data_IF_251273145559
#
_entry.id   IF_251273145559
#
_cell.length_a   1.000
_cell.length_b   1.000
_cell.length_c   1.000
_cell.angle_alpha   90.00
_cell.angle_beta   90.00
_cell.angle_gamma   90.00
#
_symmetry.space_group_name_H-M   'P 1'
#
loop_
_entity.id
_entity.type
_entity.pdbx_description
1 polymer ?
#
# COMPACT_ATOMS: atom_id res chain seq x y z
N UNK A 1 15.80 -25.10 -2.72
CA UNK A 1 14.47 -25.31 -2.38
C UNK A 1 14.08 -26.73 -1.62
N UNK A 2 14.67 -27.66 -1.17
CA UNK A 2 14.51 -28.52 0.04
C UNK A 2 13.74 -27.96 0.97
N UNK A 3 14.28 -26.97 1.37
CA UNK A 3 13.82 -26.26 2.67
C UNK A 3 12.61 -25.56 2.56
N UNK A 4 12.40 -24.40 1.69
CA UNK A 4 11.58 -24.14 0.94
C UNK A 4 9.96 -25.15 1.45
N UNK A 5 10.23 -26.45 0.82
CA UNK A 5 9.28 -27.44 0.24
C UNK A 5 9.42 -27.84 1.71
N UNK A 6 10.33 -28.08 2.68
CA UNK A 6 9.84 -28.90 3.99
C UNK A 6 9.05 -27.91 4.45
N UNK A 7 9.38 -26.61 4.98
CA UNK A 7 8.51 -25.81 6.02
C UNK A 7 7.51 -24.87 5.29
N UNK A 8 7.28 -25.41 3.42
CA UNK A 8 6.21 -25.39 2.88
C UNK A 8 6.14 -23.40 2.87
N UNK A 9 7.33 -23.05 2.94
CA UNK A 9 7.25 -21.50 2.43
C UNK A 9 7.89 -21.35 0.95
N UNK A 10 6.65 -19.95 0.64
CA UNK A 10 6.67 -19.78 -0.90
C UNK A 10 7.13 -18.19 -1.49
N UNK A 11 8.34 -18.30 -1.65
CA UNK A 11 9.64 -17.07 -2.20
C UNK A 11 8.96 -15.66 -2.63
N UNK A 12 7.92 -16.47 -3.03
CA UNK A 12 6.71 -15.55 -4.05
C UNK A 12 5.62 -14.76 -3.59
N UNK A 13 5.69 -15.20 -2.30
CA UNK A 13 4.54 -14.83 -1.19
C UNK A 13 3.96 -13.34 -0.91
N UNK A 14 5.05 -12.65 -1.29
CA UNK A 14 4.72 -11.26 -1.45
C UNK A 14 4.52 -10.68 -2.54
N UNK A 15 4.89 -11.30 -3.68
CA UNK A 15 4.48 -10.48 -5.10
C UNK A 15 2.92 -11.22 -5.40
N UNK A 16 2.73 -12.28 -4.84
CA UNK A 16 1.04 -12.96 -4.76
C UNK A 16 -0.02 -11.76 -4.73
N UNK A 17 -0.18 -10.84 -3.66
CA UNK A 17 -0.65 -10.28 -3.43
C UNK A 17 -0.87 -8.78 -4.46
N UNK A 18 0.43 -8.55 -4.90
CA UNK A 18 0.32 -7.21 -6.15
C UNK A 18 -0.24 -7.56 -7.18
N UNK A 19 -0.44 -9.28 -7.78
CA UNK A 19 -0.82 -9.52 -8.97
C UNK A 19 -2.15 -9.66 -8.55
N UNK A 20 -2.97 -9.88 -7.51
CA UNK A 20 -4.12 -10.08 -7.83
C UNK A 20 -4.57 -8.47 -7.58
N UNK A 21 -3.70 -7.35 -6.87
CA UNK A 21 -4.48 -5.87 -6.72
C UNK A 21 -4.56 -5.36 -7.53
N UNK A 22 -3.79 -5.24 -8.77
CA UNK A 22 -3.43 -5.00 -10.26
C UNK A 22 -4.82 -4.50 -11.04
N UNK A 23 -5.46 -5.96 -11.06
CA UNK A 23 -6.51 -5.84 -11.97
C UNK A 23 -7.66 -4.96 -11.29
N UNK A 24 -7.83 -4.57 -9.90
CA UNK A 24 -8.54 -3.94 -9.36
C UNK A 24 -8.41 -2.65 -9.03
N UNK A 25 -7.04 -2.42 -9.07
CA UNK A 25 -6.51 -0.69 -9.30
C UNK A 25 -6.56 -0.64 -10.74
N UNK A 26 -6.95 -0.94 -11.53
CA UNK A 26 -7.23 -0.50 -13.05
C UNK A 26 -8.59 -0.52 -13.32
N UNK A 27 -9.28 -1.59 -12.86
CA UNK A 27 -10.94 -1.27 -12.43
C UNK A 27 -11.14 -0.03 -11.96
N UNK A 28 -10.45 0.38 -10.83
CA UNK A 28 -11.01 1.45 -10.31
C UNK A 28 -10.46 2.64 -11.17
N UNK A 29 -8.95 3.07 -11.54
CA UNK A 29 -8.46 3.98 -12.17
C UNK A 29 -9.33 4.25 -13.06
N UNK A 30 -9.85 3.09 -14.47
CA UNK A 30 -11.04 3.33 -15.52
C UNK A 30 -12.20 3.82 -15.04
N UNK A 31 -12.86 3.69 -14.12
CA UNK A 31 -14.35 3.92 -13.35
C UNK A 31 -14.15 5.20 -12.47
N UNK A 32 -12.87 5.89 -12.67
CA UNK A 32 -12.42 7.07 -11.87
C UNK A 32 -13.13 7.85 -13.41
N UNK A 33 -11.97 7.79 -14.48
CA UNK A 33 -11.81 8.55 -15.45
C UNK A 33 -12.91 8.33 -16.83
N UNK A 34 -13.67 7.03 -16.30
CA UNK A 34 -15.36 7.00 -17.69
C UNK A 34 -16.23 7.11 -17.20
N UNK A 35 -16.43 7.11 -15.70
CA UNK A 35 -17.69 7.48 -14.97
C UNK A 35 -17.63 9.49 -15.06
N UNK A 36 -18.81 10.01 -15.90
CA UNK A 36 -19.11 11.07 -15.92
C UNK A 36 -19.35 12.15 -14.55
N UNK A 37 -20.13 11.09 -13.84
CA UNK A 37 -20.43 11.54 -12.17
C UNK A 37 -19.55 11.88 -11.28
N UNK A 38 -17.86 11.33 -12.00
CA UNK A 38 -16.83 11.67 -11.01
C UNK A 38 -15.95 12.79 -11.12
N UNK A 39 -16.70 13.40 -12.40
CA UNK A 39 -16.02 14.51 -13.29
C UNK A 39 -16.23 15.86 -12.27
N UNK A 40 -14.91 16.40 -11.62
CA UNK A 40 -15.32 17.46 -10.25
C UNK A 40 -16.52 17.33 -9.42
N UNK A 41 -16.42 15.46 -8.78
CA UNK A 41 -17.06 15.16 -7.84
C UNK A 41 -15.74 15.40 -6.68
N UNK A 42 -16.53 16.73 -5.67
CA UNK A 42 -15.93 17.07 -4.59
C UNK A 42 -16.02 15.80 -3.58
N UNK A 43 -14.94 15.42 -2.54
CA UNK A 43 -15.43 15.17 -1.17
C UNK A 43 -14.81 15.63 0.03
N UNK A 44 -13.66 16.11 0.29
CA UNK A 44 -14.14 16.44 1.59
C UNK A 44 -12.71 17.84 1.77
N UNK A 45 -12.69 18.96 1.83
CA UNK A 45 -11.89 19.93 2.66
C UNK A 45 -11.75 20.86 1.30
N UNK A 46 -10.21 20.28 0.70
CA UNK A 46 -9.28 21.13 -0.52
C UNK A 46 -9.86 19.94 -1.49
N UNK A 47 -10.16 18.93 -1.53
CA UNK A 47 -10.68 18.62 -2.84
C UNK A 47 -11.94 18.36 -3.32
N UNK A 48 -12.16 18.75 -4.66
CA UNK A 48 -13.11 19.14 -5.31
C UNK A 48 -13.50 18.33 -6.71
N UNK A 49 -12.56 17.61 -6.72
CA UNK A 49 -12.22 16.90 -7.99
C UNK A 49 -11.59 15.51 -7.82
N UNK A 50 -12.52 14.23 -7.55
CA UNK A 50 -11.38 12.83 -7.33
C UNK A 50 -11.27 11.96 -8.60
N UNK A 51 -11.42 12.91 -9.99
CA UNK A 51 -10.81 12.01 -10.91
C UNK A 51 -9.57 13.04 -11.75
N UNK A 52 -9.17 13.81 -11.01
CA UNK A 52 -8.14 14.76 -11.12
C UNK A 52 -7.13 14.61 -10.26
N UNK A 53 -5.13 14.38 -10.06
CA UNK A 53 -4.71 14.57 -9.10
C UNK A 53 -4.84 15.63 -7.69
N UNK A 54 -4.23 15.14 -6.97
CA UNK A 54 -4.62 16.54 -5.67
C UNK A 54 -3.76 17.56 -5.90
N UNK A 55 -4.29 18.77 -6.02
CA UNK A 55 -3.33 19.92 -6.20
C UNK A 55 -2.46 20.60 -5.00
N UNK A 56 -2.47 20.13 -4.05
CA UNK A 56 -1.91 20.02 -2.48
C UNK A 56 -0.69 19.11 -2.21
N UNK A 57 -0.90 17.88 -3.60
CA UNK A 57 -0.51 16.61 -2.93
C UNK A 57 0.04 16.17 -1.62
N UNK A 58 -0.92 16.30 -0.56
CA UNK A 58 -1.34 16.15 0.65
C UNK A 58 -1.93 14.72 0.61
N UNK A 59 -2.70 14.06 -0.05
CA UNK A 59 -3.40 12.64 -0.27
C UNK A 59 -2.28 12.07 -0.57
N UNK A 60 -0.77 12.45 -1.43
CA UNK A 60 -0.61 11.24 -1.80
C UNK A 60 1.01 11.23 -0.59
N UNK A 61 1.19 12.16 -0.08
CA UNK A 61 2.18 12.37 1.06
C UNK A 61 1.87 11.69 2.00
N UNK A 62 0.41 11.50 2.27
CA UNK A 62 -0.18 10.73 3.22
C UNK A 62 -0.08 9.31 3.13
N UNK A 63 -0.98 9.24 1.82
CA UNK A 63 -0.47 7.78 1.14
C UNK A 63 0.78 7.34 1.22
N UNK A 64 2.12 7.96 1.06
CA UNK A 64 3.33 7.49 1.60
C UNK A 64 3.25 7.09 2.81
N UNK A 65 3.09 7.83 3.75
CA UNK A 65 3.28 7.60 5.46
C UNK A 65 2.42 6.45 5.74
N UNK A 66 1.29 6.45 5.52
CA UNK A 66 0.62 4.83 5.74
C UNK A 66 1.25 3.89 5.01
N UNK A 67 2.13 3.69 3.47
CA UNK A 67 2.51 2.68 3.05
C UNK A 67 3.51 2.13 4.05
N UNK A 68 4.86 3.44 4.00
CA UNK A 68 6.03 2.81 5.26
C UNK A 68 5.37 2.65 6.27
N UNK A 69 4.35 2.98 7.15
CA UNK A 69 4.14 2.50 8.68
C UNK A 69 3.95 1.02 8.38
N UNK A 70 2.59 0.46 7.47
CA UNK A 70 1.93 -0.70 6.78
C UNK A 70 3.27 -1.69 6.57
N UNK A 71 4.77 -1.26 5.64
CA UNK A 71 5.52 -1.62 5.80
C UNK A 71 6.30 -1.99 7.20
N UNK A 72 6.52 -1.23 7.84
CA UNK A 72 7.23 -1.17 9.13
C UNK A 72 6.69 -2.18 9.86
N UNK A 73 5.52 -2.86 9.72
CA UNK A 73 4.78 -3.49 10.60
C UNK A 73 4.39 -4.81 10.19
N UNK A 74 5.05 -5.26 8.65
CA UNK A 74 5.54 -6.75 7.56
C UNK A 74 6.77 -7.11 8.78
N UNK A 75 6.30 -8.51 8.44
CA UNK A 75 7.70 -9.64 8.93
C UNK A 75 8.30 -8.89 8.13
N UNK A 76 9.93 -8.98 8.28
CA UNK A 76 11.27 -8.50 7.64
C UNK A 76 11.36 -10.02 7.05
N UNK A 77 11.78 -10.42 5.95
CA UNK A 77 12.24 -11.45 5.21
C UNK A 77 13.77 -12.08 5.70
N UNK A 78 13.81 -13.32 6.01
CA UNK A 78 15.00 -13.54 6.10
C UNK A 78 16.53 -13.06 5.54
N UNK A 79 16.43 -12.74 4.11
CA UNK A 79 17.38 -12.33 3.10
C UNK A 79 17.37 -10.69 3.09
N UNK A 80 18.94 -10.61 3.74
CA UNK A 80 18.83 -8.41 3.90
C UNK A 80 18.84 -7.89 2.46
N UNK A 81 18.82 -8.86 1.12
CA UNK A 81 18.63 -8.14 -0.11
C UNK A 81 16.93 -7.84 -0.51
N UNK A 82 16.47 -8.99 -0.17
CA UNK A 82 14.74 -8.94 -0.07
C UNK A 82 13.94 -7.85 1.06
N UNK A 83 14.44 -7.53 2.19
CA UNK A 83 14.11 -6.56 2.96
C UNK A 83 14.52 -5.30 2.52
N UNK A 84 15.88 -4.81 1.71
CA UNK A 84 16.10 -3.78 1.19
C UNK A 84 14.84 -3.39 -0.01
N UNK A 85 14.45 -4.66 -0.43
CA UNK A 85 13.67 -4.24 -1.87
C UNK A 85 11.90 -3.73 -1.14
N UNK A 86 11.85 -4.79 -0.03
CA UNK A 86 10.29 -4.57 0.53
C UNK A 86 10.16 -2.90 1.18
N UNK A 87 11.75 -2.35 1.35
CA UNK A 87 11.79 -0.76 1.34
C UNK A 87 11.32 -0.24 0.65
N UNK A 88 12.42 -0.02 -0.35
CA UNK A 88 12.53 0.36 -1.97
C UNK A 88 10.95 0.67 -2.40
N UNK A 89 10.75 -0.66 -3.21
CA UNK A 89 9.42 -1.31 -4.16
C UNK A 89 8.16 -0.08 -3.22
N UNK A 90 7.59 0.13 -2.34
CA UNK A 90 6.51 0.80 -1.82
C UNK A 90 6.96 2.25 -1.94
N UNK A 91 8.13 3.27 -1.90
CA UNK A 91 8.76 4.23 -1.81
C UNK A 91 8.58 4.52 -3.36
N UNK A 92 9.10 3.50 -4.49
CA UNK A 92 9.41 4.17 -5.15
C UNK A 92 7.52 3.96 -6.00
N UNK A 93 6.51 3.12 -5.42
CA UNK A 93 5.35 3.23 -5.84
C UNK A 93 4.48 4.38 -5.08
N UNK A 94 5.02 4.85 -3.90
CA UNK A 94 4.13 5.71 -3.32
C UNK A 94 4.71 6.78 -4.59
N UNK A 95 6.07 7.59 -4.67
CA UNK A 95 6.20 8.31 -5.20
C UNK A 95 5.32 8.94 -6.52
N UNK A 96 5.06 7.41 -7.23
CA UNK A 96 4.04 7.29 -8.87
C UNK A 96 2.57 7.77 -8.45
N UNK A 97 2.14 7.66 -7.15
CA UNK A 97 0.68 7.71 -6.96
C UNK A 97 0.65 9.54 -7.18
N UNK A 98 1.53 10.25 -6.80
CA UNK A 98 1.50 12.30 -6.99
C UNK A 98 1.16 12.31 -8.60
N UNK A 99 0.98 11.36 -9.26
CA UNK A 99 0.51 11.59 -11.03
C UNK A 99 -0.87 10.57 -11.06
N UNK A 100 -1.32 10.39 -10.09
CA UNK A 100 -2.82 9.46 -10.11
C UNK A 100 -3.71 10.46 -9.33
N UNK A 101 -4.93 9.95 -9.71
CA UNK A 101 -6.35 10.61 -9.35
C UNK A 101 -6.57 10.76 -7.85
N UNK A 102 -6.88 11.47 -7.44
CA UNK A 102 -7.47 11.72 -5.89
C UNK A 102 -7.95 10.67 -5.47
N UNK A 103 -9.20 10.15 -6.32
CA UNK A 103 -10.08 9.06 -6.02
C UNK A 103 -9.13 7.55 -5.41
N UNK A 104 -8.29 7.59 -6.49
CA UNK A 104 -7.55 6.55 -6.18
C UNK A 104 -6.66 6.31 -5.58
N UNK A 105 -6.13 7.60 -5.26
CA UNK A 105 -5.02 7.96 -3.86
C UNK A 105 -5.83 7.57 -2.60
N UNK A 106 -6.72 7.66 -2.25
CA UNK A 106 -7.62 7.93 -1.40
C UNK A 106 -8.34 6.61 -0.80
N UNK A 107 -8.47 5.91 -2.10
CA UNK A 107 -8.63 4.57 -1.71
C UNK A 107 -7.47 3.52 -1.57
N UNK A 108 -6.20 3.79 -2.05
CA UNK A 108 -5.30 3.11 -1.43
C UNK A 108 -4.90 3.71 0.33
N UNK A 109 -5.22 5.01 0.49
CA UNK A 109 -5.22 5.29 1.81
C UNK A 109 -6.14 4.30 2.87
N UNK A 110 -7.22 4.57 2.58
CA UNK A 110 -8.01 3.54 3.05
C UNK A 110 -7.89 2.16 3.46
N UNK A 111 -7.43 1.80 2.20
CA UNK A 111 -7.03 -0.22 2.42
C UNK A 111 -5.81 0.23 3.22
N UNK A 112 -4.48 0.51 3.37
CA UNK A 112 -3.60 0.84 4.33
C UNK A 112 -4.09 0.88 5.56
N UNK A 113 -4.83 1.72 5.60
CA UNK A 113 -5.39 2.02 7.50
C UNK A 113 -6.26 0.67 7.88
N UNK A 114 -7.11 0.20 7.01
CA UNK A 114 -7.85 -1.35 7.42
C UNK A 114 -7.00 -2.47 7.26
N UNK A 115 -5.52 -2.60 6.57
CA UNK A 115 -4.98 -3.34 6.56
C UNK A 115 -4.13 -3.44 7.94
N UNK A 116 -3.49 -2.29 8.44
CA UNK A 116 -2.81 -1.72 9.41
C UNK A 116 -3.72 -2.58 10.55
N UNK A 117 -4.84 -2.07 10.76
CA UNK A 117 -6.00 -2.07 11.83
C UNK A 117 -5.64 -3.70 11.94
N UNK A 118 -6.38 -4.29 10.87
CA UNK A 118 -6.70 -5.66 11.13
C UNK A 118 -5.38 -6.30 11.21
N UNK A 119 -4.08 -6.55 10.47
CA UNK A 119 -2.63 -6.71 11.13
C UNK A 119 -2.67 -6.23 12.49
N UNK A 120 -2.94 -5.16 13.20
CA UNK A 120 -2.77 -5.11 14.54
C UNK A 120 -3.79 -6.09 15.16
N UNK A 121 -5.14 -5.99 14.93
CA UNK A 121 -6.09 -7.08 15.92
C UNK A 121 -5.62 -8.63 15.71
N UNK A 122 -5.08 -8.94 14.78
CA UNK A 122 -4.60 -10.19 14.03
C UNK A 122 -3.45 -10.44 14.91
N UNK A 123 -2.45 -9.49 14.96
CA UNK A 123 -1.21 -9.38 16.09
C UNK A 123 -1.48 -9.62 17.87
N UNK A 124 -2.15 -8.63 18.19
CA UNK A 124 -3.14 -9.25 19.24
C UNK A 124 -3.63 -10.22 19.60
N UNK A 125 -4.20 -10.46 18.46
CA UNK A 125 -5.12 -11.74 18.95
C UNK A 125 -4.30 -13.39 18.70
N UNK A 126 -3.06 -13.15 18.51
CA UNK A 126 -1.85 -14.30 18.12
C UNK A 126 -1.26 -14.12 19.32
N UNK A 127 -0.99 -12.89 20.28
CA UNK A 127 -0.17 -12.94 21.03
C UNK A 127 1.06 -12.51 21.41
N UNK A 128 1.14 -11.93 19.81
CA UNK A 128 2.38 -11.45 19.85
C UNK A 128 2.44 -9.47 19.29
N UNK A 129 3.00 -8.63 20.37
CA UNK A 129 2.76 -7.19 20.15
C UNK A 129 3.37 -6.73 18.52
N UNK A 130 2.76 -6.05 18.10
CA UNK A 130 2.91 -5.09 16.75
C UNK A 130 5.09 -4.95 17.33
N UNK A 131 5.14 -5.03 16.23
CA UNK A 131 6.77 -4.78 16.19
C UNK A 131 6.82 -4.02 15.20
N UNK A 132 7.88 -2.72 14.86
CA UNK A 132 8.31 -2.13 13.92
C UNK A 132 9.33 -2.27 13.29
N UNK A 133 9.47 -2.80 12.46
CA UNK A 133 10.67 -3.07 11.15
C UNK A 133 11.54 -2.29 10.81
N UNK A 134 12.26 -1.08 11.16
CA UNK A 134 12.83 0.02 10.56
C UNK A 134 14.08 -0.43 9.70
N UNK A 135 14.02 -0.10 8.51
CA UNK A 135 15.01 -0.25 7.96
C UNK A 135 16.65 0.02 8.30
N UNK A 136 17.31 -0.95 8.49
CA UNK A 136 18.91 -1.04 9.03
C UNK A 136 19.76 -0.28 7.87
N UNK A 137 19.81 1.03 7.62
CA UNK A 137 20.76 1.09 6.53
C UNK A 137 21.98 1.17 7.16
N UNK A 138 22.68 0.17 7.11
CA UNK A 138 24.30 0.06 7.24
C UNK A 138 24.80 -0.08 6.16
#
# INVERSE_FOLDING_TARGET
MRIYREEKVNPMGGCFPIMVQIPVFIALYWVLLSSVEMRNAPWAMWIHDLSSPDPYYILPLFMTLTTLLQTALNPAPPDPMQAKMMWFMPLAFSVMFFFFPAGLVLYWITNNILSIAQQWIINTRMGVPPQFNLPKFK
#
